data_IF_256871910590
#
_entry.id   IF_256871910590
#
_cell.length_a   1.000
_cell.length_b   1.000
_cell.length_c   1.000
_cell.angle_alpha   90.00
_cell.angle_beta   90.00
_cell.angle_gamma   90.00
#
_symmetry.space_group_name_H-M   'P 1'
#
loop_
_entity.id
_entity.type
_entity.pdbx_description
1 polymer ?
#
# COMPACT_ATOMS: atom_id res chain seq x y z
N UNK A 1 -0.63 2.60 -1.33
CA UNK A 1 -0.63 1.06 -1.59
C UNK A 1 -0.11 1.11 -2.90
N UNK A 2 0.97 0.41 -3.22
CA UNK A 2 1.44 0.05 -4.64
C UNK A 2 0.65 -0.91 -5.25
N UNK A 3 0.58 -0.92 -6.45
CA UNK A 3 -0.17 -2.21 -7.07
C UNK A 3 -0.81 -1.25 -8.54
N UNK A 4 -2.22 -2.11 -8.93
CA UNK A 4 -2.96 -0.93 -10.04
C UNK A 4 -4.05 -1.79 -10.47
N UNK A 5 -4.87 -1.69 -11.59
CA UNK A 5 -6.02 -2.55 -11.64
C UNK A 5 -5.96 -3.60 -12.57
N UNK A 6 -4.84 -3.80 -12.78
CA UNK A 6 -4.25 -5.59 -13.26
C UNK A 6 -4.42 -6.45 -12.17
N UNK A 7 -4.03 -6.16 -10.80
CA UNK A 7 -4.06 -6.71 -9.49
C UNK A 7 -5.24 -7.15 -8.81
N UNK A 8 -5.81 -8.05 -9.14
CA UNK A 8 -7.11 -8.63 -8.20
C UNK A 8 -7.13 -8.32 -6.57
N UNK A 9 -5.90 -8.86 -6.04
CA UNK A 9 -5.22 -8.39 -4.68
C UNK A 9 -5.74 -7.55 -4.12
N UNK A 10 -5.12 -6.14 -5.07
CA UNK A 10 -4.72 -4.75 -5.23
C UNK A 10 -6.57 -4.19 -4.94
N UNK A 11 -7.00 -4.64 -5.89
CA UNK A 11 -8.80 -4.32 -6.14
C UNK A 11 -9.31 -4.39 -4.97
N UNK A 12 -9.18 -5.95 -4.26
CA UNK A 12 -10.08 -6.62 -3.39
C UNK A 12 -9.38 -5.60 -2.11
N UNK A 13 -7.99 -5.29 -1.65
CA UNK A 13 -7.93 -4.50 -0.27
C UNK A 13 -8.20 -3.05 -0.82
N UNK A 14 -8.50 -2.54 -2.03
CA UNK A 14 -9.30 -0.94 -1.67
C UNK A 14 -10.65 -1.22 -1.96
N UNK A 15 -11.46 -2.14 -2.16
CA UNK A 15 -12.78 -2.58 -1.54
C UNK A 15 -13.05 -2.56 -0.13
N UNK A 16 -11.98 -3.46 0.43
CA UNK A 16 -12.22 -3.49 1.71
C UNK A 16 -12.00 -2.38 2.66
N UNK A 17 -11.03 -1.84 2.13
CA UNK A 17 -10.68 -0.48 3.18
C UNK A 17 -12.44 0.67 2.77
N UNK A 18 -12.77 0.61 1.75
CA UNK A 18 -13.81 1.51 0.97
C UNK A 18 -15.18 0.85 1.85
N UNK A 19 -14.87 -0.68 2.15
CA UNK A 19 -16.07 -1.02 2.92
C UNK A 19 -15.95 -1.34 4.60
N UNK A 20 -15.51 -1.87 5.04
CA UNK A 20 -15.30 -2.36 6.40
C UNK A 20 -15.05 -1.00 7.44
N UNK A 21 -15.90 -0.81 7.85
CA UNK A 21 -15.88 0.80 8.71
C UNK A 21 -14.96 1.32 9.59
N UNK A 22 -14.32 0.15 10.24
CA UNK A 22 -13.49 0.28 11.41
C UNK A 22 -12.13 0.69 10.70
N UNK A 23 -11.63 -0.08 9.82
CA UNK A 23 -10.45 -0.43 8.48
C UNK A 23 -10.60 1.87 7.61
N UNK A 24 -11.29 1.99 7.18
CA UNK A 24 -12.06 2.92 6.80
C UNK A 24 -11.90 4.66 7.77
N UNK A 25 -12.10 4.26 8.79
CA UNK A 25 -11.99 5.17 9.46
C UNK A 25 -10.65 5.47 10.03
N UNK A 26 -10.08 4.07 10.10
CA UNK A 26 -8.62 4.36 10.67
C UNK A 26 -7.99 4.77 9.81
N UNK A 27 -7.64 4.42 8.22
CA UNK A 27 -7.20 5.08 7.33
C UNK A 27 -7.36 6.59 7.12
N UNK A 28 -8.96 6.93 7.40
CA UNK A 28 -8.93 8.36 7.19
C UNK A 28 -8.66 9.24 8.16
N UNK A 29 -8.31 8.81 9.21
CA UNK A 29 -8.20 10.03 10.49
C UNK A 29 -6.42 9.62 10.65
N UNK A 30 -5.69 8.93 10.37
CA UNK A 30 -4.58 8.99 10.36
C UNK A 30 -3.41 9.27 9.24
N UNK A 31 -3.99 9.08 7.95
CA UNK A 31 -3.19 8.69 7.08
C UNK A 31 -3.73 9.24 5.59
N UNK A 32 -3.11 10.17 4.82
CA UNK A 32 -3.30 10.58 3.65
C UNK A 32 -3.02 8.95 2.16
N UNK A 33 -4.13 8.59 1.76
CA UNK A 33 -3.69 7.37 1.05
C UNK A 33 -4.07 7.35 -0.31
N UNK A 34 -2.60 6.85 -0.44
CA UNK A 34 -2.19 7.41 -1.88
C UNK A 34 -2.49 5.80 -2.90
N UNK A 35 -2.87 5.79 -4.22
CA UNK A 35 -2.40 4.47 -4.93
C UNK A 35 -1.43 4.67 -5.95
N UNK A 36 -0.81 3.85 -6.15
CA UNK A 36 0.67 4.45 -6.55
C UNK A 36 0.60 3.18 -7.82
N UNK A 37 0.15 3.57 -9.16
CA UNK A 37 -0.06 2.50 -10.30
C UNK A 37 1.54 1.91 -10.74
N UNK A 38 1.58 0.80 -10.49
CA UNK A 38 2.44 0.17 -11.41
C UNK A 38 2.66 -1.26 -12.02
N UNK A 39 2.88 -1.41 -12.99
CA UNK A 39 2.56 -2.69 -13.92
C UNK A 39 3.81 -2.90 -14.08
N UNK A 40 4.65 -4.44 -13.41
CA UNK A 40 5.75 -4.96 -14.10
C UNK A 40 6.04 -5.61 -15.38
N UNK A 41 4.83 -5.47 -15.67
CA UNK A 41 4.88 -6.20 -17.03
C UNK A 41 4.69 -5.35 -18.39
N UNK A 42 4.29 -3.72 -18.32
CA UNK A 42 4.76 -3.06 -19.25
C UNK A 42 5.92 -2.43 -19.62
N UNK A 43 5.93 -2.42 -21.06
CA UNK A 43 7.28 -2.76 -21.52
C UNK A 43 8.16 -1.07 -21.61
N UNK A 44 9.37 -1.08 -21.57
CA UNK A 44 10.27 0.28 -20.88
C UNK A 44 10.13 0.74 -22.46
N UNK A 45 10.50 2.14 -22.23
CA UNK A 45 10.34 3.52 -23.23
C UNK A 45 9.21 4.22 -22.99
N UNK A 46 7.61 3.84 -22.11
CA UNK A 46 7.16 4.33 -22.07
C UNK A 46 7.03 5.32 -20.53
N UNK A 47 6.78 6.92 -20.68
CA UNK A 47 6.87 7.54 -19.76
C UNK A 47 6.65 7.28 -18.51
N UNK A 48 5.40 6.57 -18.47
CA UNK A 48 4.36 6.08 -17.21
C UNK A 48 5.29 5.33 -16.34
N UNK A 49 6.24 4.16 -17.02
CA UNK A 49 6.64 3.25 -16.67
C UNK A 49 7.87 3.75 -16.34
N UNK A 50 9.11 4.60 -16.34
CA UNK A 50 9.99 5.24 -16.25
C UNK A 50 9.97 6.26 -14.88
N UNK A 51 8.78 6.98 -14.92
CA UNK A 51 8.28 7.59 -13.79
C UNK A 51 7.90 6.49 -12.45
N UNK A 52 7.43 5.21 -12.33
CA UNK A 52 6.86 4.79 -11.89
C UNK A 52 8.43 3.67 -11.33
N UNK A 53 9.34 3.58 -12.32
CA UNK A 53 10.56 2.86 -11.90
C UNK A 53 11.15 3.45 -10.78
N UNK A 54 11.58 4.73 -11.35
CA UNK A 54 12.32 5.76 -10.59
C UNK A 54 11.52 5.82 -9.04
N UNK A 55 10.05 5.84 -8.87
CA UNK A 55 8.92 6.05 -7.66
C UNK A 55 9.56 5.04 -7.13
N UNK A 56 9.94 3.26 -7.42
CA UNK A 56 10.23 1.91 -6.77
C UNK A 56 11.09 2.59 -6.20
N UNK A 57 12.38 2.90 -6.84
CA UNK A 57 13.87 2.80 -6.33
C UNK A 57 13.58 4.22 -5.20
N UNK A 58 13.00 5.24 -5.23
CA UNK A 58 12.64 5.87 -4.02
C UNK A 58 12.21 5.31 -2.76
N UNK A 59 11.50 4.45 -3.21
CA UNK A 59 10.50 3.67 -1.95
C UNK A 59 11.11 2.17 -1.75
N UNK A 60 12.56 2.68 -2.02
CA UNK A 60 13.14 1.09 -1.29
C UNK A 60 12.76 -0.22 -1.99
N UNK A 61 12.31 -0.18 -3.38
CA UNK A 61 11.73 -1.20 -4.16
C UNK A 61 11.10 -2.04 -3.59
N UNK A 62 10.04 -1.34 -3.23
CA UNK A 62 9.21 -2.68 -2.59
C UNK A 62 8.11 -3.32 -3.68
N UNK A 63 8.05 -3.50 -4.75
CA UNK A 63 7.34 -4.54 -5.59
C UNK A 63 8.25 -5.96 -5.29
N UNK A 64 9.25 -6.16 -4.67
CA UNK A 64 9.76 -7.31 -3.94
C UNK A 64 9.57 -8.02 -2.98
N UNK A 65 8.06 -7.34 -2.62
CA UNK A 65 7.22 -8.33 -1.94
C UNK A 65 6.51 -8.84 -2.09
N UNK A 66 5.12 -8.38 -3.72
CA UNK A 66 4.51 -8.87 -4.44
C UNK A 66 2.98 -7.28 -4.08
N UNK A 67 2.05 -7.69 -5.20
CA UNK A 67 1.08 -6.64 -5.23
C UNK A 67 -0.15 -6.80 -4.56
N UNK A 68 -0.51 -6.42 -3.39
CA UNK A 68 -0.66 -4.92 -3.20
C UNK A 68 0.90 -4.93 -2.12
N UNK A 69 1.86 -3.98 -2.11
CA UNK A 69 3.16 -3.80 -0.77
C UNK A 69 2.24 -2.22 -0.37
N UNK A 70 2.35 -1.93 0.90
CA UNK A 70 2.24 -0.57 1.17
C UNK A 70 3.26 -0.20 1.94
N UNK A 71 3.23 1.02 1.23
CA UNK A 71 4.88 1.76 2.06
C UNK A 71 4.19 3.29 3.06
N UNK A 72 4.87 3.03 4.49
CA UNK A 72 4.33 4.12 4.85
C UNK A 72 5.23 5.25 5.25
N UNK A 73 4.97 6.24 4.58
CA UNK A 73 6.01 7.37 5.03
C UNK A 73 5.98 8.77 5.76
N UNK A 74 7.01 9.41 6.35
CA UNK A 74 6.35 9.90 6.93
C UNK A 74 6.26 11.88 6.34
N UNK A 75 5.56 12.76 6.61
CA UNK A 75 5.25 13.97 6.10
C UNK A 75 6.37 14.58 5.24
N UNK A 76 7.96 14.07 4.87
CA UNK A 76 8.66 14.00 3.93
C UNK A 76 8.68 13.39 2.86
N UNK A 77 8.42 12.36 2.88
CA UNK A 77 7.93 11.42 2.08
C UNK A 77 9.36 10.09 2.24
N UNK A 78 10.10 10.12 3.30
CA UNK A 78 10.65 9.11 3.76
C UNK A 78 10.29 7.66 3.73
N UNK A 79 10.94 6.78 3.70
CA UNK A 79 9.68 5.31 3.35
C UNK A 79 10.38 5.04 5.57
N UNK A 80 9.20 4.64 6.70
CA UNK A 80 8.71 4.59 7.57
C UNK A 80 9.05 2.90 7.54
N UNK A 81 8.55 1.86 6.73
CA UNK A 81 7.77 0.77 6.71
C UNK A 81 7.11 0.33 5.46
N UNK A 82 7.48 -1.08 5.25
CA UNK A 82 7.22 -1.28 4.14
C UNK A 82 6.58 -2.54 4.45
N UNK A 83 5.21 -2.77 4.15
CA UNK A 83 4.51 -3.85 4.67
C UNK A 83 3.81 -4.82 3.73
N UNK A 84 4.16 -6.04 3.54
CA UNK A 84 3.51 -7.20 2.81
C UNK A 84 2.64 -7.73 2.84
N UNK A 85 1.73 -7.26 1.57
CA UNK A 85 0.09 -7.57 2.28
C UNK A 85 0.01 -8.64 2.16
N UNK A 86 0.29 -9.78 2.78
CA UNK A 86 0.04 -10.97 2.51
C UNK A 86 0.23 -11.38 3.73
N UNK A 87 0.91 -10.84 4.72
CA UNK A 87 0.18 -11.24 6.58
C UNK A 87 -1.06 -10.15 6.78
N UNK A 88 -1.73 -9.44 5.86
CA UNK A 88 -3.07 -9.41 6.41
C UNK A 88 -4.53 -9.68 5.88
N UNK A 89 -4.07 -11.08 5.40
CA UNK A 89 -4.70 -11.70 4.33
C UNK A 89 -5.89 -12.96 5.34
N UNK A 90 -6.59 -12.97 4.66
CA UNK A 90 -7.24 -14.10 5.33
C UNK A 90 -8.25 -14.63 4.81
N UNK A 91 -8.56 -16.16 3.93
CA UNK A 91 -9.12 -16.76 2.74
C UNK A 91 -8.82 -15.90 1.73
N UNK A 92 -10.23 -15.37 1.16
CA UNK A 92 -10.05 -14.68 -0.06
C UNK A 92 -10.33 -13.08 -0.20
N UNK A 93 -9.99 -12.96 1.57
CA UNK A 93 -9.63 -11.22 1.59
C UNK A 93 -8.79 -10.95 2.32
N UNK A 94 -9.19 -9.82 3.18
CA UNK A 94 -8.55 -9.17 4.04
C UNK A 94 -8.85 -9.00 5.97
N UNK A 95 -8.07 -9.63 6.76
CA UNK A 95 -8.18 -9.37 8.00
C UNK A 95 -8.55 -7.93 8.62
N UNK A 96 -9.66 -8.15 9.45
CA UNK A 96 -9.89 -6.47 9.69
C UNK A 96 -9.18 -6.27 11.03
N UNK A 97 -8.70 -7.09 11.72
CA UNK A 97 -7.84 -7.15 13.05
C UNK A 97 -6.42 -6.65 12.88
N UNK A 98 -5.98 -7.86 11.85
CA UNK A 98 -4.40 -7.49 11.19
C UNK A 98 -4.43 -6.22 10.45
N UNK A 99 -5.44 -5.77 9.51
CA UNK A 99 -4.75 -4.46 8.75
C UNK A 99 -5.08 -3.40 10.14
N UNK A 100 -5.67 -3.59 10.99
CA UNK A 100 -5.85 -2.29 12.46
C UNK A 100 -4.63 -2.51 12.94
N UNK A 101 -4.17 -3.50 13.57
CA UNK A 101 -2.79 -3.74 14.03
C UNK A 101 -1.43 -2.70 13.41
N UNK A 102 -1.44 -3.20 11.77
CA UNK A 102 -0.80 -2.89 11.32
C UNK A 102 -0.86 -1.02 11.12
N UNK A 103 -2.10 -0.44 10.68
CA UNK A 103 -2.35 0.88 10.69
C UNK A 103 -2.02 1.13 11.99
N UNK A 104 -2.41 0.80 13.17
CA UNK A 104 -2.22 1.91 14.49
C UNK A 104 -0.60 1.58 14.76
N UNK A 105 0.47 0.81 14.08
CA UNK A 105 1.40 0.73 14.48
C UNK A 105 2.28 1.40 13.53
N UNK A 106 1.97 2.40 12.50
CA UNK A 106 2.37 3.36 11.85
C UNK A 106 1.44 4.67 11.90
N UNK A 107 0.56 4.91 12.94
CA UNK A 107 0.12 6.22 12.96
C UNK A 107 1.00 7.64 13.46
N UNK A 108 0.52 8.87 12.60
CA UNK A 108 1.57 9.87 13.35
C UNK A 108 2.23 10.12 14.87
N UNK A 109 1.02 9.31 15.52
CA UNK A 109 1.38 9.74 16.66
C UNK A 109 2.31 8.21 17.40
N UNK A 110 2.32 7.26 16.57
CA UNK A 110 2.92 5.81 17.45
C UNK A 110 4.48 6.49 16.75
N UNK A 111 4.70 7.03 15.48
CA UNK A 111 5.83 6.84 15.09
C UNK A 111 6.54 8.16 15.99
N UNK A 112 6.15 8.93 16.99
CA UNK A 112 6.88 9.95 16.81
C UNK A 112 7.69 9.70 18.67
#
# INVERSE_FOLDING_TARGET
>A
QVGGNWCPWCLRFADFVEKDTAVNKAVNDNFVYLHVNYNPRKKEGDASVEKAAQLMKRLNYPQRFGFPVFVVLDENGNVLHIQDSSFLEQGKGYDEQKTLRFLKNWTPKAVK
#
